data_IF_916090112240
#
_entry.id   IF_916090112240
#
_cell.length_a   1.000
_cell.length_b   1.000
_cell.length_c   1.000
_cell.angle_alpha   90.00
_cell.angle_beta   90.00
_cell.angle_gamma   90.00
#
_symmetry.space_group_name_H-M   'P 1'
#
loop_
_entity.id
_entity.type
_entity.pdbx_description
1 polymer ?
#
# COMPACT_ATOMS: atom_id res chain seq x y z
N UNK A 1 -22.51 20.12 -34.02
CA UNK A 1 -21.93 18.96 -34.45
C UNK A 1 -20.09 19.29 -33.96
N UNK A 2 -19.69 19.98 -33.85
CA UNK A 2 -18.18 20.74 -33.23
C UNK A 2 -17.92 20.40 -32.11
N UNK A 3 -19.22 21.06 -31.15
CA UNK A 3 -19.15 20.96 -29.43
C UNK A 3 -19.54 19.28 -28.95
N UNK A 4 -20.05 19.00 -30.16
CA UNK A 4 -20.47 17.42 -29.59
C UNK A 4 -19.57 16.24 -29.79
N UNK A 5 -18.27 16.38 -30.67
CA UNK A 5 -17.45 15.92 -30.79
C UNK A 5 -16.40 16.27 -29.91
N UNK A 6 -16.07 17.35 -29.35
CA UNK A 6 -14.74 17.37 -28.39
C UNK A 6 -15.47 17.16 -27.22
N UNK A 7 -17.05 17.07 -26.49
CA UNK A 7 -17.09 16.72 -25.43
C UNK A 7 -16.87 14.74 -25.44
N UNK A 8 -17.44 14.43 -26.68
CA UNK A 8 -16.87 12.99 -26.70
C UNK A 8 -15.45 12.51 -26.28
N UNK A 9 -14.65 13.23 -27.43
CA UNK A 9 -13.20 13.13 -27.02
C UNK A 9 -12.70 13.33 -25.87
N UNK A 10 -13.15 14.45 -24.81
CA UNK A 10 -12.68 14.15 -23.75
C UNK A 10 -13.55 13.77 -22.71
N UNK A 11 -14.44 12.78 -22.92
CA UNK A 11 -14.90 11.67 -21.97
C UNK A 11 -14.43 10.64 -22.57
N UNK A 12 -13.97 10.40 -23.58
CA UNK A 12 -13.14 9.32 -24.30
C UNK A 12 -11.92 9.38 -23.61
N UNK A 13 -11.06 10.34 -23.69
CA UNK A 13 -9.95 10.57 -23.23
C UNK A 13 -9.63 10.53 -21.12
N UNK A 14 -10.61 10.93 -20.69
CA UNK A 14 -10.49 10.91 -19.05
C UNK A 14 -11.15 9.03 -19.19
N UNK A 15 -12.07 8.49 -19.62
CA UNK A 15 -12.16 7.60 -19.39
C UNK A 15 -10.74 6.17 -19.61
N UNK A 16 -10.24 6.28 -21.29
CA UNK A 16 -9.06 6.08 -21.06
C UNK A 16 -7.86 6.32 -19.89
N UNK A 17 -7.37 7.56 -19.25
CA UNK A 17 -6.57 7.84 -18.11
C UNK A 17 -6.62 6.84 -17.46
N UNK A 18 -8.49 6.58 -16.90
CA UNK A 18 -8.95 5.90 -15.59
C UNK A 18 -8.29 4.44 -15.60
N UNK A 19 -8.78 3.79 -16.85
CA UNK A 19 -8.35 2.61 -17.51
C UNK A 19 -6.85 2.73 -17.19
N UNK A 20 -6.05 3.31 -17.60
CA UNK A 20 -4.80 3.32 -17.59
C UNK A 20 -4.00 3.51 -16.30
N UNK A 21 -4.56 4.14 -15.42
CA UNK A 21 -3.73 4.45 -14.38
C UNK A 21 -3.24 3.01 -13.49
N UNK A 22 -3.79 1.71 -13.02
CA UNK A 22 -3.37 0.82 -12.64
C UNK A 22 -1.76 0.19 -13.47
N UNK A 23 -1.54 0.62 -14.62
CA UNK A 23 -0.58 0.23 -15.72
C UNK A 23 0.93 0.90 -14.57
N UNK A 24 0.92 1.63 -13.90
CA UNK A 24 2.17 2.31 -13.17
C UNK A 24 2.54 1.20 -11.59
N UNK A 25 3.09 -0.19 -12.03
CA UNK A 25 3.26 -1.01 -11.59
C UNK A 25 4.96 -0.76 -10.53
N UNK A 26 4.43 0.35 -9.85
CA UNK A 26 5.53 0.80 -8.70
C UNK A 26 5.54 -0.41 -7.33
N UNK A 27 6.38 -1.01 -7.33
CA UNK A 27 6.72 -1.79 -6.13
C UNK A 27 6.73 -0.83 -4.95
N UNK A 28 6.73 -1.20 -3.74
CA UNK A 28 7.06 -0.09 -2.73
C UNK A 28 8.64 -0.34 -2.23
N UNK A 29 9.40 -0.63 -3.29
CA UNK A 29 11.06 0.07 -2.86
C UNK A 29 11.61 -0.95 -1.84
N UNK A 30 12.51 -1.03 -1.48
CA UNK A 30 13.08 -1.45 -0.38
C UNK A 30 12.73 -1.40 0.71
N UNK A 31 12.30 -0.04 1.00
CA UNK A 31 11.48 -0.04 2.70
C UNK A 31 10.34 -0.74 3.16
N UNK A 32 10.35 -1.03 4.20
CA UNK A 32 9.26 -1.84 4.34
C UNK A 32 7.97 -0.49 4.41
N UNK A 33 6.94 -1.19 3.94
CA UNK A 33 5.74 0.10 4.06
C UNK A 33 4.56 -0.13 5.35
N UNK A 34 5.76 -1.32 6.86
CA UNK A 34 4.73 -1.15 7.77
C UNK A 34 5.91 -2.48 8.78
N UNK A 35 5.48 -2.48 9.69
CA UNK A 35 6.55 -3.89 10.95
C UNK A 35 5.33 -4.73 10.64
N UNK A 36 5.99 -5.90 10.44
CA UNK A 36 5.23 -7.12 10.76
C UNK A 36 4.10 -7.27 9.55
N UNK A 37 4.34 -9.16 9.51
CA UNK A 37 3.63 -9.53 8.66
C UNK A 37 2.17 -9.11 8.53
N UNK A 38 1.04 -8.97 9.47
CA UNK A 38 -0.17 -8.46 9.38
C UNK A 38 -0.34 -6.98 8.92
N UNK A 39 0.58 -5.85 9.28
CA UNK A 39 0.56 -4.45 9.00
C UNK A 39 0.64 -4.65 7.35
N UNK A 40 1.40 -4.86 6.83
CA UNK A 40 1.91 -5.50 6.06
C UNK A 40 0.91 -5.33 4.82
N UNK A 41 0.63 -6.38 4.92
CA UNK A 41 -0.67 -7.35 4.84
C UNK A 41 -2.12 -6.27 4.55
N UNK A 42 -2.00 -5.48 5.28
CA UNK A 42 -2.72 -4.08 5.43
C UNK A 42 -1.96 -2.81 4.62
N UNK A 43 -1.51 -2.76 4.28
CA UNK A 43 -0.72 -1.83 2.89
C UNK A 43 -0.02 -0.43 4.38
N UNK A 44 0.35 -0.78 5.21
CA UNK A 44 1.34 0.09 6.43
C UNK A 44 0.21 0.49 6.64
N UNK A 45 -1.26 -0.02 7.29
CA UNK A 45 -2.13 0.76 8.09
C UNK A 45 -2.60 0.67 9.12
N UNK A 46 -1.23 0.49 9.73
CA UNK A 46 -0.78 0.24 11.49
C UNK A 46 -0.85 1.34 12.41
N UNK A 47 -1.12 2.82 12.59
CA UNK A 47 -1.46 3.88 13.17
C UNK A 47 -2.19 3.66 14.03
N UNK A 48 -3.19 3.19 13.47
CA UNK A 48 -4.79 2.82 14.09
C UNK A 48 -5.17 2.20 14.76
N UNK A 49 -4.11 0.80 13.50
CA UNK A 49 -4.81 -0.63 14.39
C UNK A 49 -3.69 -1.71 14.31
N UNK A 50 -3.35 -1.67 15.91
CA UNK A 50 -2.00 -2.39 15.93
C UNK A 50 -2.42 -3.96 16.28
N UNK A 51 -1.99 -5.00 15.87
CA UNK A 51 -2.42 -6.20 15.15
C UNK A 51 -1.10 -7.55 15.92
N UNK A 52 -0.02 -7.27 15.95
CA UNK A 52 0.93 -7.78 16.82
C UNK A 52 1.82 -7.01 17.39
N UNK A 53 2.89 -8.01 18.48
CA UNK A 53 3.63 -7.19 19.02
C UNK A 53 4.61 -6.08 18.78
N UNK A 54 4.76 -6.07 16.95
CA UNK A 54 5.42 -5.19 16.32
C UNK A 54 4.83 -3.80 16.40
N UNK A 55 3.29 -3.47 16.53
CA UNK A 55 3.19 -2.30 16.46
C UNK A 55 3.84 -1.26 16.83
N UNK A 56 4.18 -0.86 18.25
CA UNK A 56 4.95 0.06 18.76
C UNK A 56 5.89 0.41 18.21
N UNK A 57 6.75 0.15 17.10
CA UNK A 57 7.20 0.28 16.32
C UNK A 57 6.45 1.85 15.05
N UNK A 58 5.46 1.79 14.92
CA UNK A 58 5.09 2.61 14.51
C UNK A 58 4.03 3.78 15.33
N UNK A 59 3.46 2.90 16.38
CA UNK A 59 2.22 3.80 17.37
C UNK A 59 2.57 3.08 19.04
N UNK A 60 3.68 3.60 19.51
CA UNK A 60 3.47 2.77 20.89
C UNK A 60 2.29 2.98 21.80
N UNK A 61 1.14 4.06 21.34
CA UNK A 61 -0.19 3.75 22.26
C UNK A 61 -1.12 2.71 21.87
N UNK A 62 -0.57 2.28 20.71
CA UNK A 62 -0.98 0.72 19.68
C UNK A 62 -1.19 -0.32 20.69
N UNK A 63 -0.20 0.13 21.43
CA UNK A 63 -0.49 -1.35 22.71
C UNK A 63 -0.99 -1.40 23.97
N UNK A 64 -2.34 0.07 24.11
CA UNK A 64 -3.16 -0.05 24.61
C UNK A 64 -4.30 -1.16 24.55
N UNK A 65 -4.47 -1.90 25.56
CA UNK A 65 -5.70 -3.46 25.22
C UNK A 65 -5.17 -4.47 24.29
N UNK A 66 -3.47 -4.64 24.25
CA UNK A 66 -3.31 -5.23 23.39
C UNK A 66 -2.71 -6.40 24.78
N UNK A 67 -2.66 -6.69 25.91
CA UNK A 67 -1.89 -7.51 27.17
C UNK A 67 -0.67 -8.02 26.68
N UNK A 68 -0.42 -9.00 27.44
CA UNK A 68 0.74 -9.40 27.50
C UNK A 68 0.40 -10.90 26.08
N UNK A 69 1.56 -10.21 25.08
CA UNK A 69 1.49 -11.18 24.20
C UNK A 69 3.15 -11.72 23.08
N UNK A 70 3.16 -12.78 22.61
CA UNK A 70 4.58 -12.87 21.96
C UNK A 70 4.23 -13.28 20.76
N UNK A 71 4.52 -12.67 19.79
CA UNK A 71 4.64 -13.25 18.09
C UNK A 71 5.85 -13.21 17.74
N UNK A 72 5.53 -14.17 16.78
CA UNK A 72 6.64 -14.84 15.78
C UNK A 72 6.11 -14.93 14.29
N UNK A 73 6.95 -13.88 13.86
CA UNK A 73 6.85 -13.59 12.48
C UNK A 73 8.46 -13.76 11.08
N UNK A 74 8.06 -14.66 10.29
CA UNK A 74 8.77 -14.57 8.84
C UNK A 74 8.18 -13.51 8.09
N UNK A 75 9.11 -13.39 7.53
CA UNK A 75 8.78 -12.11 5.98
C UNK A 75 10.61 -12.57 5.19
N UNK A 76 9.87 -12.97 3.76
CA UNK A 76 10.19 -13.07 2.71
C UNK A 76 10.32 -11.94 1.75
N UNK A 77 11.55 -11.29 1.26
CA UNK A 77 11.96 -10.47 0.23
C UNK A 77 12.48 -10.94 -1.19
N UNK A 78 11.78 -10.84 -2.10
CA UNK A 78 12.27 -11.34 -3.52
C UNK A 78 12.53 -9.99 -4.15
N UNK A 79 13.23 -8.86 -4.25
CA UNK A 79 13.04 -7.94 -5.48
C UNK A 79 13.57 -8.48 -6.59
N UNK A 80 13.03 -7.88 -7.89
CA UNK A 80 13.56 -8.16 -9.49
C UNK A 80 14.52 -6.95 -9.25
N UNK A 81 15.48 -6.64 -9.76
CA UNK A 81 16.39 -5.73 -9.94
C UNK A 81 17.56 -5.44 -11.16
N UNK A 82 16.83 -4.64 -11.99
CA UNK A 82 18.10 -4.12 -12.56
C UNK A 82 18.81 -3.28 -13.06
N UNK A 83 19.71 -3.69 -12.98
CA UNK A 83 21.01 -2.47 -12.67
C UNK A 83 21.56 -2.32 -13.76
N UNK A 84 21.64 -1.08 -14.57
CA UNK A 84 23.32 -0.40 -15.28
C UNK A 84 23.94 -0.33 -14.92
#
# INVERSE_FOLDING_TARGET
MKRTLKRTLTSLAVASAIVAAPLAQATNGYFKIGYGSKNRGMAGAGMAYGQDSLAPSINPAALAGMGDRFDVGVELFNPQREGT
#
